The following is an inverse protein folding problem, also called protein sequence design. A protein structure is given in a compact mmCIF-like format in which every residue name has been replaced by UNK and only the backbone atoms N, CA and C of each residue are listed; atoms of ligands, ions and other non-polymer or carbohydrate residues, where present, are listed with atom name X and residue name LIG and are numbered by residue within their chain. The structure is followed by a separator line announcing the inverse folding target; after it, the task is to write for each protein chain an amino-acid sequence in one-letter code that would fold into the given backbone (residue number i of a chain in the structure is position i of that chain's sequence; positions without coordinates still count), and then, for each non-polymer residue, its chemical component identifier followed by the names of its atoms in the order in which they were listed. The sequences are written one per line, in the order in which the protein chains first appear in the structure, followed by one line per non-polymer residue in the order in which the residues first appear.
data_IF_167978732932
#
_entry.id   IF_167978732932
#
_cell.length_a   1.000
_cell.length_b   1.000
_cell.length_c   1.000
_cell.angle_alpha   90.00
_cell.angle_beta   90.00
_cell.angle_gamma   90.00
#
_symmetry.space_group_name_H-M   'P 1'
#
loop_
_entity.id
_entity.type
_entity.pdbx_description
1 polymer ?
#
# COMPACT_ATOMS: atom_id res chain seq x y z
N UNK A 1 25.83 58.27 1.85
CA UNK A 1 25.64 58.18 3.00
C UNK A 1 25.61 56.39 3.19
N UNK A 2 25.20 55.73 1.91
CA UNK A 2 24.84 54.52 1.38
C UNK A 2 25.94 53.37 1.34
N UNK A 3 26.84 53.91 1.26
CA UNK A 3 28.31 53.56 0.26
C UNK A 3 28.93 52.93 1.89
N UNK A 4 28.64 53.29 2.60
CA UNK A 4 29.55 53.09 4.26
C UNK A 4 28.84 51.78 4.94
N UNK A 5 27.71 51.96 4.25
CA UNK A 5 26.40 50.90 5.36
C UNK A 5 26.68 49.43 4.65
N UNK A 6 26.94 49.55 3.35
CA UNK A 6 26.96 48.19 2.48
C UNK A 6 28.17 47.77 2.81
N UNK A 7 29.17 48.40 3.07
CA UNK A 7 30.64 48.00 3.67
C UNK A 7 30.68 47.19 4.98
N UNK A 8 29.75 48.22 6.15
CA UNK A 8 29.80 47.52 7.38
C UNK A 8 29.06 45.91 7.39
N UNK A 9 28.08 45.34 6.31
CA UNK A 9 27.30 44.69 6.08
C UNK A 9 27.82 43.13 5.74
N UNK A 10 29.07 43.32 5.21
CA UNK A 10 30.18 42.54 4.34
C UNK A 10 31.13 42.05 5.80
N UNK A 11 31.51 42.85 6.24
CA UNK A 11 32.77 42.82 7.64
C UNK A 11 32.25 41.66 8.43
N UNK A 12 30.98 41.25 8.76
CA UNK A 12 31.00 40.06 10.02
C UNK A 12 30.02 38.98 9.87
N UNK A 13 30.12 38.18 8.71
CA UNK A 13 29.76 36.87 9.15
C UNK A 13 31.80 36.26 9.32
N UNK A 14 32.11 36.07 10.02
CA UNK A 14 32.95 35.29 10.62
C UNK A 14 32.32 34.10 10.47
N UNK A 15 32.44 33.00 9.48
CA UNK A 15 32.01 31.82 9.30
C UNK A 15 32.12 31.02 10.40
N UNK A 16 31.28 30.36 11.01
CA UNK A 16 31.99 29.86 12.01
C UNK A 16 32.77 28.65 11.31
N UNK A 17 34.09 28.33 12.06
CA UNK A 17 35.30 27.22 11.53
C UNK A 17 34.60 25.83 11.43
N UNK A 18 34.12 25.78 10.17
CA UNK A 18 33.91 24.25 10.21
C UNK A 18 35.02 23.31 9.89
N UNK A 19 35.27 22.75 11.54
CA UNK A 19 35.67 22.02 11.73
C UNK A 19 35.95 20.60 11.07
N UNK A 20 37.35 20.13 10.26
CA UNK A 20 37.07 19.19 9.16
C UNK A 20 36.62 17.89 10.07
N UNK A 21 35.63 16.75 9.85
CA UNK A 21 35.24 15.64 10.81
C UNK A 21 36.85 15.02 10.91
N UNK A 22 36.76 14.63 11.92
CA UNK A 22 37.56 13.94 12.63
C UNK A 22 38.01 12.48 11.49
N UNK A 23 39.29 11.89 10.77
CA UNK A 23 39.32 11.52 9.59
C UNK A 23 38.78 10.08 10.45
N UNK A 24 38.73 9.50 11.72
CA UNK A 24 38.95 8.62 12.39
C UNK A 24 37.53 8.45 12.58
N UNK A 25 36.55 9.06 13.04
CA UNK A 25 34.83 9.40 12.94
C UNK A 25 34.50 9.09 11.85
N UNK A 26 35.27 9.24 11.01
CA UNK A 26 33.83 9.08 9.24
C UNK A 26 34.44 8.03 9.49
N UNK A 27 35.42 7.56 9.31
CA UNK A 27 36.21 5.92 9.25
C UNK A 27 34.87 4.82 9.89
N UNK A 28 34.88 5.17 11.14
CA UNK A 28 34.54 4.69 11.92
C UNK A 28 32.52 4.30 11.38
N UNK A 29 32.19 5.90 11.66
CA UNK A 29 31.08 6.08 10.92
C UNK A 29 30.68 5.62 9.59
N UNK A 30 31.34 5.40 8.45
CA UNK A 30 31.11 5.13 6.99
C UNK A 30 31.31 3.64 7.84
N UNK A 31 32.34 2.63 8.15
CA UNK A 31 32.37 1.12 8.55
C UNK A 31 30.43 0.73 9.31
N UNK A 32 30.38 1.77 10.09
CA UNK A 32 29.57 1.09 10.97
C UNK A 32 27.88 1.72 10.05
N UNK A 33 27.95 2.66 9.17
CA UNK A 33 27.10 1.95 7.99
C UNK A 33 26.96 1.33 6.85
N UNK A 34 28.07 0.83 6.43
CA UNK A 34 27.93 -0.35 5.52
C UNK A 34 28.11 -1.21 6.14
N UNK A 35 28.24 -1.64 7.68
CA UNK A 35 28.47 -3.04 8.69
C UNK A 35 26.56 -2.67 8.68
N UNK A 36 25.80 -1.93 8.91
CA UNK A 36 24.24 -2.11 9.43
C UNK A 36 23.51 -2.31 7.95
N UNK A 37 24.28 -2.01 6.53
CA UNK A 37 23.66 -2.05 5.61
C UNK A 37 24.08 -3.76 5.28
N UNK A 38 24.91 -4.41 5.30
CA UNK A 38 25.03 -5.00 5.32
C UNK A 38 24.57 -6.32 6.18
N UNK A 39 23.96 -6.07 7.20
CA UNK A 39 23.55 -6.64 8.41
C UNK A 39 21.77 -6.70 8.12
N UNK A 40 21.72 -5.88 7.61
CA UNK A 40 19.98 -5.48 7.14
C UNK A 40 19.85 -6.55 5.47
N UNK A 41 20.53 -6.20 4.87
CA UNK A 41 20.78 -7.37 3.84
C UNK A 41 21.00 -8.72 4.05
N UNK A 42 21.68 -8.87 4.90
CA UNK A 42 21.98 -10.69 5.59
C UNK A 42 20.93 -11.52 6.36
N UNK A 43 20.13 -10.34 7.12
CA UNK A 43 19.34 -10.34 7.80
C UNK A 43 17.62 -11.05 6.67
N UNK A 44 17.49 -9.98 5.65
CA UNK A 44 16.76 -10.33 5.10
C UNK A 44 17.17 -11.52 3.99
N UNK A 45 17.64 -11.82 3.55
CA UNK A 45 18.42 -13.33 2.91
C UNK A 45 18.23 -14.43 3.46
N UNK A 46 18.81 -14.28 5.04
CA UNK A 46 18.60 -15.59 6.12
C UNK A 46 16.94 -15.61 6.03
N UNK A 47 16.33 -14.71 6.23
CA UNK A 47 14.72 -15.09 6.67
C UNK A 47 13.98 -15.44 4.96
N UNK A 48 15.07 -14.88 4.02
CA UNK A 48 13.99 -15.55 2.55
C UNK A 48 14.39 -17.04 2.82
N UNK A 49 15.99 -16.99 3.37
CA UNK A 49 16.17 -18.93 2.83
C UNK A 49 15.53 -19.56 4.49
N UNK A 50 15.23 -19.15 5.54
CA UNK A 50 14.74 -19.63 6.11
C UNK A 50 12.98 -20.31 5.65
N UNK A 51 12.60 -19.04 5.07
CA UNK A 51 10.98 -19.29 4.59
C UNK A 51 11.31 -20.40 3.59
N UNK A 52 12.26 -20.13 2.58
CA UNK A 52 12.53 -21.03 1.70
C UNK A 52 12.49 -22.66 2.33
N UNK A 53 13.90 -22.85 2.83
CA UNK A 53 13.52 -24.11 3.74
C UNK A 53 12.30 -24.46 4.47
N UNK A 54 11.67 -23.96 5.10
CA UNK A 54 10.76 -24.56 6.05
C UNK A 54 9.15 -24.89 4.75
N UNK A 55 9.13 -24.30 3.92
CA UNK A 55 8.40 -24.33 2.75
C UNK A 55 8.22 -25.73 1.99
N UNK A 56 9.39 -26.00 1.94
CA UNK A 56 10.15 -27.11 0.87
C UNK A 56 9.49 -28.78 1.28
N UNK A 57 9.03 -28.73 2.50
CA UNK A 57 7.91 -30.34 2.74
C UNK A 57 6.65 -30.02 2.03
N UNK A 58 6.07 -28.66 2.24
CA UNK A 58 4.80 -28.66 1.45
C UNK A 58 4.83 -28.50 0.24
N UNK A 59 5.54 -27.75 -0.72
CA UNK A 59 6.09 -28.24 -1.81
C UNK A 59 6.60 -29.36 -2.51
N UNK A 60 7.46 -30.41 -1.58
CA UNK A 60 7.20 -31.70 -1.99
C UNK A 60 5.91 -32.53 -1.99
N UNK A 61 4.95 -32.72 -1.07
CA UNK A 61 3.91 -32.96 -0.88
C UNK A 61 2.83 -32.88 -1.94
N UNK A 62 2.49 -31.48 -2.25
CA UNK A 62 1.77 -30.83 -2.87
C UNK A 62 1.81 -30.07 -4.48
N UNK A 63 3.54 -30.37 -4.85
CA UNK A 63 3.83 -30.24 -5.69
C UNK A 63 3.24 -28.33 -6.36
N UNK A 64 2.57 -28.48 -7.63
CA UNK A 64 1.74 -27.63 -8.36
C UNK A 64 0.36 -27.62 -7.96
N UNK A 65 -0.02 -29.02 -7.45
CA UNK A 65 -1.22 -28.45 -6.94
C UNK A 65 -1.63 -27.93 -5.53
N UNK A 66 -0.01 -27.45 -4.60
CA UNK A 66 -0.46 -26.51 -3.86
C UNK A 66 -1.16 -24.91 -4.16
N UNK A 67 -0.97 -24.74 -5.93
CA UNK A 67 -1.27 -23.27 -6.45
C UNK A 67 -2.50 -22.84 -7.23
N UNK A 68 -2.63 -24.36 -7.11
CA UNK A 68 -4.67 -24.51 -8.06
C UNK A 68 -5.66 -25.28 -7.09
N UNK A 69 -5.14 -25.67 -5.43
CA UNK A 69 -6.17 -26.46 -5.08
C UNK A 69 -6.71 -25.06 -4.10
N UNK A 70 -7.60 -25.32 -4.10
CA UNK A 70 -8.70 -24.58 -2.88
C UNK A 70 -8.75 -25.43 -1.46
N UNK A 71 -8.24 -26.67 -1.08
CA UNK A 71 -8.96 -26.95 -0.13
C UNK A 71 -7.47 -26.71 1.12
N UNK A 72 -8.04 -26.86 2.22
CA UNK A 72 -7.93 -25.79 3.36
C UNK A 72 -8.06 -27.01 4.04
N UNK A 73 -7.81 -28.01 4.98
CA UNK A 73 -8.28 -28.65 5.86
C UNK A 73 -7.14 -29.49 6.31
N UNK A 74 -7.16 -29.23 7.96
CA UNK A 74 -5.79 -29.37 8.95
C UNK A 74 -6.61 -31.21 9.19
N UNK A 75 -7.39 -31.65 9.33
CA UNK A 75 -7.85 -32.86 10.13
C UNK A 75 -7.58 -33.76 8.50
N UNK A 76 -7.51 -33.91 7.28
CA UNK A 76 -6.82 -34.32 6.12
C UNK A 76 -5.71 -33.81 5.73
N UNK A 77 -4.81 -32.91 6.02
CA UNK A 77 -3.37 -32.52 6.03
C UNK A 77 -3.79 -32.08 4.60
N UNK A 78 -4.35 -31.56 4.08
CA UNK A 78 -4.48 -30.86 2.84
C UNK A 78 -4.72 -29.20 2.44
N UNK A 79 -3.84 -28.66 1.74
CA UNK A 79 -3.68 -27.31 2.19
C UNK A 79 -3.19 -26.59 0.95
N UNK A 80 -3.38 -25.81 0.72
CA UNK A 80 -3.82 -25.28 -0.83
C UNK A 80 -3.64 -23.78 -0.98
N UNK A 81 -3.23 -22.99 -1.84
CA UNK A 81 -3.09 -21.60 -1.75
C UNK A 81 -3.63 -20.62 -2.48
N UNK A 82 -4.50 -21.37 -3.74
CA UNK A 82 -5.49 -20.51 -4.57
C UNK A 82 -6.43 -19.44 -4.07
N UNK A 83 -7.10 -19.95 -2.46
CA UNK A 83 -8.44 -19.05 -2.30
C UNK A 83 -7.80 -17.99 -1.53
N UNK A 84 -6.63 -17.88 -0.54
CA UNK A 84 -5.82 -16.98 -0.27
C UNK A 84 -4.48 -15.85 -1.10
N UNK A 85 -4.22 -16.46 -2.17
CA UNK A 85 -3.63 -15.60 -3.34
C UNK A 85 -4.80 -14.89 -3.83
N UNK A 86 -5.76 -15.24 -4.52
CA UNK A 86 -6.98 -14.39 -4.96
C UNK A 86 -7.24 -13.49 -3.98
N UNK A 87 -7.25 -13.80 -2.89
CA UNK A 87 -8.15 -12.70 -1.68
C UNK A 87 -6.69 -11.46 -1.23
N UNK A 88 -5.84 -12.12 -1.43
CA UNK A 88 -4.64 -10.72 -1.24
C UNK A 88 -4.81 -9.78 -2.63
N UNK A 89 -4.49 -10.81 -3.81
CA UNK A 89 -4.94 -10.02 -5.28
C UNK A 89 -5.70 -8.98 -4.94
N UNK A 90 -7.20 -9.48 -5.12
CA UNK A 90 -8.72 -8.89 -4.97
C UNK A 90 -8.58 -7.35 -4.13
N UNK A 91 -8.47 -7.79 -2.62
CA UNK A 91 -8.31 -6.74 -1.72
C UNK A 91 -7.35 -5.77 -1.80
N UNK A 92 -5.46 -6.05 -2.43
CA UNK A 92 -5.14 -5.32 -2.85
C UNK A 92 -5.51 -4.45 -4.09
N UNK A 93 -6.15 -5.18 -5.21
CA UNK A 93 -6.58 -4.50 -6.36
C UNK A 93 -7.79 -3.82 -6.14
N UNK A 94 -8.85 -4.11 -5.18
CA UNK A 94 -10.06 -3.03 -4.52
C UNK A 94 -9.22 -1.44 -4.04
N UNK A 95 -8.34 -1.93 -3.21
CA UNK A 95 -7.50 -0.73 -2.26
C UNK A 95 -7.10 -0.01 -3.43
N UNK A 96 -6.35 -0.21 -4.71
CA UNK A 96 -5.69 1.05 -4.99
C UNK A 96 -7.11 1.04 -6.05
N UNK A 97 -8.01 0.97 -6.95
CA UNK A 97 -9.27 1.08 -7.52
C UNK A 97 -9.68 2.27 -6.81
N UNK A 98 -9.78 1.64 -5.54
CA UNK A 98 -10.61 2.82 -4.43
C UNK A 98 -10.04 4.02 -4.16
N UNK A 99 -8.70 3.99 -3.44
CA UNK A 99 -7.72 4.73 -2.92
C UNK A 99 -6.78 5.43 -4.14
N UNK A 100 -6.26 5.21 -5.08
CA UNK A 100 -5.34 5.89 -5.79
C UNK A 100 -6.58 7.24 -5.99
N UNK A 101 -7.52 7.32 -7.20
CA UNK A 101 -8.26 8.19 -7.34
C UNK A 101 -8.28 9.50 -6.12
N UNK A 102 -8.72 8.89 -5.11
CA UNK A 102 -9.04 9.87 -3.67
C UNK A 102 -7.47 10.63 -3.60
N UNK A 103 -6.66 9.91 -3.35
CA UNK A 103 -5.14 10.14 -3.25
C UNK A 103 -4.99 11.43 -4.07
N UNK A 104 -5.13 10.82 -5.49
CA UNK A 104 -4.94 12.32 -6.32
C UNK A 104 -5.13 13.57 -6.46
N UNK A 105 -6.67 13.06 -5.77
CA UNK A 105 -7.50 14.19 -5.90
C UNK A 105 -7.36 15.13 -4.41
N UNK A 106 -6.73 14.49 -3.54
CA UNK A 106 -6.83 15.05 -2.00
C UNK A 106 -5.16 15.97 -2.21
N UNK A 107 -4.34 15.36 -3.44
CA UNK A 107 -2.84 15.51 -3.64
C UNK A 107 -3.18 17.06 -4.11
N UNK A 108 -4.10 16.89 -5.28
CA UNK A 108 -4.32 18.28 -6.65
C UNK A 108 -4.71 18.86 -5.28
N UNK A 109 -6.15 18.77 -4.78
CA UNK A 109 -6.62 19.76 -3.76
C UNK A 109 -6.02 20.95 -3.25
N UNK A 110 -5.05 19.92 -2.26
CA UNK A 110 -4.05 20.58 -1.29
C UNK A 110 -2.72 21.48 -1.90
N UNK A 111 -2.63 21.01 -3.24
CA UNK A 111 -1.54 22.10 -4.13
C UNK A 111 -2.49 22.95 -4.92
N UNK A 112 -3.65 22.79 -4.98
CA UNK A 112 -4.04 23.63 -6.52
C UNK A 112 -5.00 24.70 -6.10
N UNK A 113 -6.18 24.32 -4.81
CA UNK A 113 -7.31 24.26 -5.14
C UNK A 113 -7.60 24.94 -3.23
N UNK A 114 -7.04 23.94 -2.79
CA UNK A 114 -6.78 24.53 -1.22
C UNK A 114 -6.24 25.82 -0.79
N UNK A 115 -7.24 26.96 -0.01
CA UNK A 115 -6.41 27.87 0.38
C UNK A 115 -5.59 28.32 1.58
N UNK A 116 -4.55 28.73 1.27
CA UNK A 116 -3.18 28.48 1.71
C UNK A 116 -3.47 28.40 3.11
N UNK A 117 -4.61 29.29 4.34
CA UNK A 117 -5.05 28.84 5.72
C UNK A 117 -4.92 27.43 5.78
N UNK A 118 -6.12 26.84 4.82
CA UNK A 118 -6.19 25.32 5.70
C UNK A 118 -5.02 24.37 4.62
N UNK A 119 -4.59 24.46 4.07
CA UNK A 119 -3.14 23.74 3.69
C UNK A 119 -2.70 23.10 4.43
N UNK A 120 -1.97 23.71 5.71
CA UNK A 120 -1.47 23.16 6.51
C UNK A 120 -1.90 22.35 7.25
N UNK A 121 -2.82 23.05 7.78
CA UNK A 121 -3.62 21.64 9.08
C UNK A 121 -4.11 21.03 8.30
N UNK A 122 -4.78 20.48 6.70
CA UNK A 122 -5.74 19.26 6.17
C UNK A 122 -4.67 18.15 5.90
N UNK A 123 -2.79 19.08 5.54
CA UNK A 123 -2.21 17.87 5.18
C UNK A 123 -1.52 17.38 6.46
N UNK A 124 -1.36 18.31 7.39
CA UNK A 124 -0.83 17.63 8.94
C UNK A 124 -2.17 16.50 9.27
N UNK A 125 -3.31 16.70 9.11
CA UNK A 125 -4.70 15.88 9.51
C UNK A 125 -4.34 14.48 8.46
N UNK A 126 -4.31 14.18 7.10
CA UNK A 126 -3.94 12.75 6.18
C UNK A 126 -2.35 12.48 7.18
N UNK A 127 -1.37 13.30 7.37
CA UNK A 127 -0.29 12.35 7.60
C UNK A 127 -0.38 11.80 9.09
N UNK A 128 -1.14 12.44 9.78
CA UNK A 128 -1.40 11.96 10.81
C UNK A 128 -2.16 10.19 11.14
N UNK A 129 -3.11 10.44 10.11
CA UNK A 129 -3.73 8.94 9.71
C UNK A 129 -2.97 8.35 9.12
N UNK A 130 -1.76 8.24 8.29
CA UNK A 130 -0.59 7.27 8.18
C UNK A 130 0.16 6.89 9.44
N UNK A 131 0.03 7.36 10.26
CA UNK A 131 0.28 7.36 11.64
C UNK A 131 -0.50 6.30 12.62
N UNK A 132 -1.78 6.31 12.23
CA UNK A 132 -2.49 5.25 13.03
C UNK A 132 -2.16 3.73 12.82
N UNK A 133 -2.12 2.81 13.77
CA UNK A 133 -2.12 1.36 13.58
C UNK A 133 -2.67 1.31 13.21
N UNK A 134 -2.48 -0.35 12.45
CA UNK A 134 -3.14 -0.60 11.19
C UNK A 134 -4.21 -1.48 12.00
N UNK A 135 -4.09 -2.38 13.48
CA UNK A 135 -4.57 -2.71 13.67
C UNK A 135 -6.34 -2.14 14.27
N UNK A 136 -5.96 -0.84 14.92
CA UNK A 136 -7.17 0.33 15.08
C UNK A 136 -7.87 0.35 13.81
N UNK A 137 -7.37 0.32 12.71
CA UNK A 137 -8.40 0.37 11.77
C UNK A 137 -9.20 -1.32 11.42
N UNK A 138 -8.54 -2.08 11.49
CA UNK A 138 -9.48 -3.51 11.56
C UNK A 138 -10.25 -3.67 12.56
N UNK A 139 -10.18 -2.79 13.79
CA UNK A 139 -11.01 -2.91 14.59
C UNK A 139 -12.30 -1.97 14.71
N UNK A 140 -11.87 -0.41 14.54
CA UNK A 140 -12.87 0.16 14.00
C UNK A 140 -13.59 -0.60 12.48
N UNK A 141 -12.86 -0.89 11.61
CA UNK A 141 -13.47 -2.02 10.36
C UNK A 141 -14.63 -3.18 11.12
N UNK A 142 -14.02 -3.42 12.06
CA UNK A 142 -15.14 -4.67 11.93
C UNK A 142 -16.07 -4.11 13.32
N UNK A 143 -16.13 -3.18 14.02
CA UNK A 143 -16.98 -3.03 15.03
C UNK A 143 -17.71 -1.96 14.81
N UNK A 144 -16.98 -0.89 13.63
CA UNK A 144 -18.06 0.28 13.45
C UNK A 144 -18.60 0.12 11.91
N UNK A 145 -17.53 -0.08 10.82
CA UNK A 145 -17.68 -0.04 9.57
C UNK A 145 -18.33 -0.95 8.76
N UNK A 146 -17.89 -2.17 9.42
CA UNK A 146 -18.67 -3.33 8.87
C UNK A 146 -20.40 -4.04 8.78
N UNK A 147 -21.09 -2.96 10.38
CA UNK A 147 -22.62 -3.25 10.67
C UNK A 147 -22.88 -2.48 9.46
N UNK A 148 -22.26 -1.49 9.59
CA UNK A 148 -22.81 -0.35 9.00
C UNK A 148 -22.84 -0.69 7.49
N UNK A 149 -21.68 -0.97 6.94
CA UNK A 149 -21.70 -1.83 6.03
C UNK A 149 -22.75 -2.62 5.30
N UNK A 150 -23.09 -3.36 5.98
CA UNK A 150 -24.08 -4.63 6.05
C UNK A 150 -25.39 -3.93 6.13
N UNK A 151 -25.73 -3.27 6.47
CA UNK A 151 -26.76 -2.38 6.83
C UNK A 151 -27.42 -1.81 5.83
N UNK A 152 -26.50 -0.58 5.02
CA UNK A 152 -26.48 0.17 4.34
C UNK A 152 -26.17 0.03 3.11
N UNK A 153 -24.80 -0.86 2.52
CA UNK A 153 -24.73 -1.28 1.13
C UNK A 153 -24.78 -2.49 1.00
N UNK A 154 -24.43 -3.35 1.64
CA UNK A 154 -24.40 -5.10 1.23
C UNK A 154 -26.45 -5.30 1.10
N UNK A 155 -27.02 -5.00 2.09
CA UNK A 155 -28.22 -5.55 2.19
C UNK A 155 -29.23 -4.52 0.81
N UNK A 156 -29.28 -3.39 0.72
CA UNK A 156 -29.56 -2.59 -0.28
C UNK A 156 -29.22 -3.13 -1.96
N UNK A 157 -27.92 -3.18 -1.99
CA UNK A 157 -27.09 -4.10 -3.02
C UNK A 157 -27.99 -5.07 -3.38
N UNK A 158 -27.48 -5.91 -2.72
CA UNK A 158 -27.76 -7.23 -2.40
C UNK A 158 -29.55 -7.73 -3.22
N UNK A 159 -30.49 -6.83 -2.62
CA UNK A 159 -32.00 -7.07 -2.68
C UNK A 159 -31.90 -6.73 -4.36
N UNK A 160 -31.09 -5.38 -5.06
CA UNK A 160 -31.30 -4.84 -6.01
C UNK A 160 -30.94 -6.03 -7.57
N UNK A 161 -29.95 -6.70 -6.57
CA UNK A 161 -29.25 -7.22 -7.93
C UNK A 161 -29.81 -9.13 -7.72
N UNK A 162 -30.42 -9.70 -6.68
CA UNK A 162 -31.05 -10.54 -6.45
C UNK A 162 -31.34 -10.75 -7.90
N UNK A 163 -30.98 -12.26 -8.26
CA UNK A 163 -31.96 -12.56 -10.40
C UNK A 163 -30.90 -11.98 -11.17
N UNK A 164 -29.51 -10.89 -10.73
CA UNK A 164 -29.12 -10.90 -12.10
C UNK A 164 -27.95 -12.21 -12.52
N UNK A 165 -27.56 -12.37 -13.54
CA UNK A 165 -26.45 -13.32 -14.08
C UNK A 165 -25.53 -12.89 -13.43
N UNK A 166 -25.07 -12.00 -14.44
CA UNK A 166 -23.44 -11.28 -14.18
C UNK A 166 -23.49 -10.70 -12.73
N UNK A 167 -24.04 -9.68 -12.66
CA UNK A 167 -24.11 -8.40 -11.45
C UNK A 167 -24.61 -9.42 -10.14
N UNK A 168 -25.39 -9.98 -10.04
CA UNK A 168 -25.84 -10.72 -8.89
C UNK A 168 -24.57 -11.71 -9.19
N UNK A 169 -23.80 -12.38 -9.62
CA UNK A 169 -22.41 -13.42 -9.18
C UNK A 169 -21.54 -12.08 -8.51
N UNK A 170 -21.18 -11.01 -8.77
CA UNK A 170 -20.34 -10.47 -8.23
C UNK A 170 -20.55 -9.34 -6.86
N UNK A 171 -21.72 -8.77 -6.64
CA UNK A 171 -22.44 -7.70 -5.82
C UNK A 171 -23.35 -8.64 -4.92
N UNK A 172 -23.42 -10.03 -5.22
CA UNK A 172 -24.49 -10.97 -4.45
C UNK A 172 -23.97 -10.83 -2.81
N UNK A 173 -24.24 -10.40 -1.45
CA UNK A 173 -23.60 -11.37 -0.53
C UNK A 173 -24.80 -12.52 0.02
N UNK A 174 -23.82 -13.56 -0.09
CA UNK A 174 -24.70 -15.01 0.57
C UNK A 174 -25.17 -14.52 2.30
N UNK A 175 -23.96 -14.25 2.69
CA UNK A 175 -24.32 -13.36 4.17
C UNK A 175 -24.21 -12.22 4.68
N UNK A 176 -24.61 -11.45 4.49
CA UNK A 176 -24.83 -9.84 4.78
C UNK A 176 -24.09 -9.49 6.07
N UNK A 177 -23.20 -9.71 6.40
CA UNK A 177 -22.30 -9.90 8.18
C UNK A 177 -21.48 -8.92 7.58
N UNK A 178 -21.34 -8.09 6.50
CA UNK A 178 -20.76 -6.84 6.46
C UNK A 178 -19.07 -6.90 6.28
N UNK A 179 -18.68 -8.23 6.94
CA UNK A 179 -17.26 -8.65 6.69
C UNK A 179 -17.12 -9.41 5.41
N UNK A 180 -15.94 -8.98 4.51
CA UNK A 180 -15.73 -9.29 2.83
C UNK A 180 -14.37 -9.02 1.82
N UNK A 181 -14.36 -9.29 1.30
CA UNK A 181 -12.99 -8.88 0.58
C UNK A 181 -13.35 -7.44 -0.13
N UNK A 182 -14.11 -6.74 -0.22
CA UNK A 182 -14.69 -5.38 -0.73
C UNK A 182 -14.50 -4.76 0.99
N UNK A 183 -14.83 -5.55 2.06
CA UNK A 183 -14.93 -4.43 3.21
C UNK A 183 -12.84 -4.24 3.60
N UNK A 184 -12.66 -5.62 3.22
CA UNK A 184 -10.99 -5.85 3.42
C UNK A 184 -10.26 -4.37 2.49
N UNK A 185 -10.75 -4.34 1.66
CA UNK A 185 -10.38 -3.59 0.30
C UNK A 185 -11.09 -2.10 0.73
N UNK A 186 -11.41 -1.98 1.02
CA UNK A 186 -12.37 -0.06 1.55
C UNK A 186 -10.72 0.35 2.68
N UNK A 187 -11.30 -0.88 3.71
CA UNK A 187 -10.15 -0.45 4.55
C UNK A 187 -8.94 -0.03 4.25
N UNK A 188 -8.57 -1.31 3.19
CA UNK A 188 -6.98 -1.15 2.70
C UNK A 188 -6.31 0.32 1.69
N UNK A 189 -8.19 0.77 1.34
CA UNK A 189 -7.93 1.66 0.43
C UNK A 189 -7.87 3.10 1.56
N UNK A 190 -8.40 3.12 2.78
CA UNK A 190 -8.27 3.77 4.03
C UNK A 190 -7.03 4.54 4.38
N UNK A 191 -6.32 3.21 4.68
CA UNK A 191 -4.91 3.00 5.07
C UNK A 191 -3.69 3.47 3.97
N UNK A 192 -4.14 3.44 2.59
CA UNK A 192 -3.03 3.53 1.37
C UNK A 192 -3.10 5.12 1.01
N UNK A 193 -4.18 5.76 1.23
CA UNK A 193 -5.19 7.27 1.04
C UNK A 193 -3.90 7.95 1.22
N UNK A 194 -3.53 7.91 2.37
CA UNK A 194 -2.74 9.16 3.38
C UNK A 194 -1.08 9.18 3.27
N UNK A 195 -0.70 7.56 1.71
CA UNK A 195 0.63 7.58 1.47
C UNK A 195 1.06 8.00 0.86
N UNK A 196 0.16 7.19 -0.35
CA UNK A 196 -0.07 8.03 -2.04
C UNK A 196 -0.39 9.54 -2.01
N UNK A 197 -1.31 9.96 -1.24
CA UNK A 197 -1.82 11.52 -0.96
C UNK A 197 -0.49 12.58 -0.74
N UNK A 198 0.36 11.97 0.56
CA UNK A 198 1.45 13.25 0.93
C UNK A 198 2.80 12.89 0.06
N UNK A 199 3.10 11.87 -0.11
CA UNK A 199 3.70 11.47 -1.54
C UNK A 199 3.55 12.15 -2.73
N UNK A 200 2.19 12.40 -3.37
CA UNK A 200 1.98 13.17 -4.65
C UNK A 200 1.79 14.88 -4.46
N UNK A 201 1.40 14.78 -3.08
CA UNK A 201 1.34 16.32 -2.89
C UNK A 201 2.68 16.91 -2.75
N UNK A 202 3.44 16.74 -1.66
CA UNK A 202 4.99 16.69 -1.91
C UNK A 202 5.77 17.02 -3.55
N UNK A 203 5.56 15.86 -4.00
CA UNK A 203 5.85 16.18 -5.39
C UNK A 203 5.37 17.44 -6.51
N UNK A 204 4.40 17.40 -6.08
CA UNK A 204 3.66 17.64 -6.78
C UNK A 204 4.07 19.86 -6.79
N UNK A 205 4.21 19.71 -5.17
CA UNK A 205 5.10 21.14 -4.83
C UNK A 205 6.45 21.26 -4.91
N UNK A 206 6.87 20.30 -5.39
CA UNK A 206 8.20 20.42 -6.28
C UNK A 206 8.66 21.15 -7.46
N UNK A 207 7.54 20.97 -8.11
CA UNK A 207 7.15 21.82 -9.44
C UNK A 207 7.72 22.98 -9.09
N UNK A 208 8.81 23.63 -10.39
CA UNK A 208 9.09 24.79 -10.11
C UNK A 208 7.45 26.07 -10.76
N UNK A 209 7.35 27.11 -9.76
CA UNK A 209 6.36 27.58 -9.59
C UNK A 209 6.15 28.48 -11.27
N UNK A 210 7.37 29.04 -11.73
CA UNK A 210 7.22 29.27 -13.15
C UNK A 210 6.62 28.53 -14.31
N UNK A 211 6.63 27.48 -14.12
CA UNK A 211 6.09 26.11 -15.36
C UNK A 211 4.40 26.16 -14.95
N UNK A 212 4.01 26.82 -13.97
CA UNK A 212 2.52 26.58 -13.18
C UNK A 212 2.16 28.48 -13.85
N UNK A 213 2.74 29.21 -13.65
CA UNK A 213 2.62 30.76 -13.58
C UNK A 213 2.67 30.87 -15.49
N UNK A 214 3.33 30.26 -15.66
CA UNK A 214 3.82 30.38 -17.74
C UNK A 214 2.30 29.41 -18.76
N UNK A 215 1.73 28.42 -17.50
CA UNK A 215 0.46 27.81 -18.32
C UNK A 215 -0.68 28.98 -17.73
N UNK A 216 -0.65 29.20 -16.47
CA UNK A 216 -1.61 30.58 -16.40
C UNK A 216 -1.80 31.61 -17.00
N UNK A 217 -0.26 32.10 -17.60
CA UNK A 217 -0.18 33.54 -18.68
C UNK A 217 -0.30 32.98 -20.48
N UNK A 218 -0.67 31.89 -20.73
CA UNK A 218 -1.27 31.61 -22.16
C UNK A 218 -2.99 31.09 -21.75
N UNK A 219 -3.22 31.36 -20.67
CA UNK A 219 -4.82 31.17 -20.76
C UNK A 219 -5.35 29.96 -20.15
N UNK A 220 -4.61 28.77 -19.59
CA UNK A 220 -4.99 27.78 -19.21
C UNK A 220 -5.84 27.62 -17.56
N UNK A 221 -6.63 27.32 -17.72
CA UNK A 221 -7.30 27.11 -16.72
C UNK A 221 -6.96 26.22 -15.60
N UNK A 222 -7.14 25.94 -14.58
CA UNK A 222 -6.56 25.33 -13.14
C UNK A 222 -6.54 23.65 -13.83
N UNK A 223 -7.64 23.08 -14.29
CA UNK A 223 -7.83 22.11 -14.45
C UNK A 223 -6.93 21.63 -15.72
N UNK A 224 -6.58 22.48 -16.74
CA UNK A 224 -5.60 22.31 -18.28
C UNK A 224 -4.02 22.23 -17.22
N UNK A 225 -4.12 23.32 -16.30
CA UNK A 225 -3.05 23.02 -15.65
C UNK A 225 -2.54 21.75 -14.74
N UNK A 226 -3.25 21.58 -14.23
CA UNK A 226 -3.11 19.97 -13.89
C UNK A 226 -3.31 19.08 -14.33
N UNK A 227 -3.61 18.89 -15.66
CA UNK A 227 -3.75 17.68 -16.57
C UNK A 227 -2.91 17.92 -17.30
N UNK A 228 -2.58 19.13 -17.94
CA UNK A 228 -1.27 18.86 -19.44
C UNK A 228 0.40 19.28 -18.11
N UNK A 229 0.21 19.95 -17.21
CA UNK A 229 1.39 20.13 -16.93
C UNK A 229 1.66 19.24 -15.56
N UNK A 230 1.22 19.52 -14.29
CA UNK A 230 1.85 18.80 -13.31
C UNK A 230 1.66 17.56 -13.07
N UNK A 231 0.46 16.98 -13.53
CA UNK A 231 0.40 15.20 -13.41
C UNK A 231 1.03 14.56 -14.54
N UNK A 232 1.63 15.08 -15.87
CA UNK A 232 2.47 14.63 -16.51
C UNK A 232 4.14 14.64 -16.20
N UNK A 233 4.23 15.59 -15.40
CA UNK A 233 5.65 15.94 -15.04
C UNK A 233 6.05 15.33 -13.34
N UNK A 234 5.04 15.11 -13.12
CA UNK A 234 5.28 14.33 -11.78
C UNK A 234 5.40 12.96 -11.62
N UNK A 235 4.60 12.25 -13.22
CA UNK A 235 3.55 10.70 -13.38
C UNK A 235 4.56 10.08 -13.03
N UNK A 236 5.91 10.27 -12.98
CA UNK A 236 7.07 9.21 -12.62
C UNK A 236 7.46 8.63 -10.98
N UNK A 237 6.63 10.12 -10.27
CA UNK A 237 6.80 10.10 -8.58
C UNK A 237 5.77 9.90 -8.21
N UNK A 238 4.55 9.91 -8.72
CA UNK A 238 2.68 9.43 -8.70
C UNK A 238 3.18 7.75 -8.75
N UNK A 239 3.72 7.92 -9.77
CA UNK A 239 3.44 6.06 -9.98
C UNK A 239 4.31 5.24 -8.67
N UNK A 240 5.44 6.06 -8.36
CA UNK A 240 6.18 5.59 -7.72
C UNK A 240 5.05 6.03 -5.60
N UNK A 241 4.57 5.82 -5.77
CA UNK A 241 4.11 6.62 -4.52
C UNK A 241 2.91 5.75 -4.85
N UNK A 242 2.16 4.87 -5.61
CA UNK A 242 1.09 4.21 -6.48
C UNK A 242 1.78 2.60 -5.84
N UNK A 243 3.01 2.23 -6.30
CA UNK A 243 3.68 1.33 -5.85
C UNK A 243 3.89 0.95 -4.45
N UNK A 244 4.23 1.91 -3.66
CA UNK A 244 4.31 2.12 -2.40
C UNK A 244 3.05 1.50 -1.65
N UNK A 245 2.09 2.27 -2.26
CA UNK A 245 0.94 1.92 -1.51
C UNK A 245 0.41 0.46 -1.97
N UNK A 246 0.65 -0.33 -3.04
CA UNK A 246 0.42 -1.74 -3.69
C UNK A 246 1.43 -2.29 -2.85
N UNK A 247 2.56 -2.17 -2.53
CA UNK A 247 3.28 -3.19 -1.94
C UNK A 247 3.01 -3.02 -0.07
N UNK A 248 2.65 -1.99 0.33
CA UNK A 248 1.52 -2.02 1.70
C UNK A 248 0.56 -2.76 2.01
N UNK A 249 -0.63 -2.65 0.73
CA UNK A 249 -1.89 -3.55 0.53
C UNK A 249 -1.67 -4.90 0.93
N UNK A 250 -0.70 -5.18 -0.16
CA UNK A 250 -0.43 -7.19 -0.87
C UNK A 250 0.15 -7.20 0.40
N UNK A 251 1.08 -6.78 1.90
CA UNK A 251 1.76 -7.09 2.78
C UNK A 251 0.68 -7.03 4.01
N UNK A 252 -0.68 -6.14 4.17
CA UNK A 252 -1.28 -5.78 4.77
C UNK A 252 -1.95 -7.12 5.59
N UNK A 253 -1.63 -7.37 6.83
CA UNK A 253 -2.13 -8.07 8.02
C UNK A 253 -3.34 -7.83 8.67
N UNK A 254 -2.79 -7.24 9.76
CA UNK A 254 -3.53 -6.96 10.82
C UNK A 254 -5.60 -6.24 10.76
N UNK A 255 -4.83 -5.55 9.81
CA UNK A 255 -6.41 -4.76 9.83
C UNK A 255 -7.52 -5.71 8.98
N UNK A 256 -6.57 -6.39 7.75
CA UNK A 256 -7.49 -7.42 6.64
C UNK A 256 -8.06 -8.56 7.83
N UNK A 257 -7.16 -9.08 8.92
CA UNK A 257 -7.71 -10.42 9.30
C UNK A 257 -9.04 -9.79 10.02
N UNK A 258 -9.40 -8.83 10.54
CA UNK A 258 -10.19 -8.19 11.65
C UNK A 258 -11.61 -8.41 10.29
N UNK A 259 -11.58 -7.91 9.25
CA UNK A 259 -12.51 -7.29 7.76
C UNK A 259 -12.85 -8.29 7.08
N UNK A 260 -11.74 -9.03 6.15
CA UNK A 260 -12.21 -9.72 5.69
C UNK A 260 -13.19 -10.98 5.61
N UNK A 261 -13.27 -11.72 7.15
CA UNK A 261 -14.23 -12.52 7.68
C UNK A 261 -13.29 -14.12 7.80
N UNK A 262 -12.24 -14.18 6.91
CA UNK A 262 -11.16 -15.57 7.30
C UNK A 262 -11.56 -16.78 6.60
N UNK A 263 -12.86 -16.84 5.91
CA UNK A 263 -13.55 -17.77 5.21
C UNK A 263 -12.40 -18.45 4.02
N UNK A 264 -11.80 -20.18 4.08
CA UNK A 264 -11.45 -20.88 2.93
C UNK A 264 -12.67 -21.67 1.59
N UNK A 265 -13.30 -19.95 1.03
CA UNK A 265 -13.83 -20.29 0.26
C UNK A 265 -13.78 -19.74 -1.36
N UNK A 266 -13.60 -20.27 -2.57
CA UNK A 266 -13.80 -19.38 -3.89
C UNK A 266 -15.25 -19.49 -3.60
N UNK A 267 -15.17 -17.81 -3.83
CA UNK A 267 -16.65 -17.15 -4.07
C UNK A 267 -16.40 -16.01 -5.27
N UNK A 268 -17.25 -16.17 -6.61
CA UNK A 268 -17.14 -14.96 -7.10
C UNK A 268 -17.91 -13.93 -6.99
N UNK A 269 -18.18 -14.02 -5.57
CA UNK A 269 -19.01 -12.50 -4.92
C UNK A 269 -17.47 -11.63 -4.00
N UNK A 270 -17.31 -10.30 -4.66
CA UNK A 270 -16.73 -9.51 -3.40
C UNK A 270 -17.33 -9.50 -2.12
N UNK A 271 -18.11 -9.81 -1.60
CA UNK A 271 -19.18 -9.15 -0.63
C UNK A 271 -19.32 -10.64 0.13
N UNK A 272 -18.80 -11.44 -0.22
CA UNK A 272 -18.33 -12.38 0.78
C UNK A 272 -16.98 -12.94 1.53
N UNK A 273 -17.08 -13.39 2.25
CA UNK A 273 -15.93 -13.59 3.33
C UNK A 273 -14.53 -14.15 2.46
N UNK A 274 -13.51 -13.65 2.38
CA UNK A 274 -12.37 -14.64 1.92
C UNK A 274 -11.27 -14.63 2.71
N UNK A 275 -10.18 -14.67 2.18
CA UNK A 275 -8.72 -14.46 2.99
C UNK A 275 -8.11 -14.18 2.59
N UNK A 276 -6.67 -13.87 2.94
CA UNK A 276 -5.40 -12.89 2.60
C UNK A 276 -4.34 -14.59 2.66
N UNK A 277 -3.32 -14.25 2.23
CA UNK A 277 -2.16 -15.17 2.66
C UNK A 277 -1.57 -14.65 3.80
N UNK A 278 -1.54 -13.51 4.12
CA UNK A 278 -1.31 -12.93 5.16
C UNK A 278 -2.40 -12.83 6.83
N UNK A 279 -3.55 -13.21 6.28
CA UNK A 279 -4.51 -13.06 7.53
C UNK A 279 -4.13 -14.41 7.69
N UNK A 280 -4.42 -15.69 6.85
CA UNK A 280 -3.99 -16.96 6.99
C UNK A 280 -3.18 -17.05 7.54
N UNK A 281 -1.55 -16.47 7.98
CA UNK A 281 -0.53 -16.73 8.54
C UNK A 281 -0.70 -16.40 9.46
N UNK A 282 -1.34 -15.26 9.93
CA UNK A 282 -1.48 -14.65 11.13
C UNK A 282 -2.36 -15.40 12.14
N UNK A 283 -3.26 -15.88 11.52
CA UNK A 283 -4.44 -16.56 12.52
C UNK A 283 -3.95 -18.20 13.10
N UNK A 284 -3.16 -18.55 11.92
CA UNK A 284 -2.81 -19.98 12.02
C UNK A 284 -1.50 -20.71 12.76
N UNK A 285 -0.45 -19.37 12.48
CA UNK A 285 0.48 -19.95 12.52
C UNK A 285 1.34 -20.42 14.04
N UNK A 286 0.56 -19.50 15.04
CA UNK A 286 0.60 -20.34 16.46
C UNK A 286 0.31 -21.98 17.11
N UNK A 287 -0.80 -21.99 16.22
CA UNK A 287 -1.37 -23.29 16.40
C UNK A 287 -0.81 -24.69 15.56
N UNK A 288 -0.32 -23.65 14.13
CA UNK A 288 0.24 -24.87 13.31
C UNK A 288 1.31 -25.90 13.30
N UNK A 289 1.38 -27.09 13.44
CA UNK A 289 2.67 -27.87 13.58
C UNK A 289 2.86 -28.82 12.19
N UNK A 290 3.52 -29.42 11.82
CA UNK A 290 4.34 -30.81 11.26
C UNK A 290 3.83 -29.74 9.24
N UNK A 291 3.04 -30.26 8.78
CA UNK A 291 2.97 -30.17 7.05
C UNK A 291 1.70 -28.62 7.11
N UNK A 292 1.39 -28.23 8.07
CA UNK A 292 0.65 -26.88 8.40
C UNK A 292 1.12 -25.96 8.36
N UNK A 293 2.84 -26.04 9.12
CA UNK A 293 3.53 -24.90 9.58
C UNK A 293 4.21 -25.02 8.09
N UNK A 294 4.76 -25.99 7.57
CA UNK A 294 5.31 -25.74 6.55
C UNK A 294 4.52 -25.16 4.91
N UNK A 295 3.13 -25.51 4.99
CA UNK A 295 2.23 -24.94 4.30
C UNK A 295 1.99 -23.38 4.74
N UNK A 296 1.93 -22.91 5.69
CA UNK A 296 1.64 -21.50 6.23
C UNK A 296 3.33 -20.79 5.46
N UNK A 297 4.10 -21.48 5.50
CA UNK A 297 5.77 -21.19 4.77
C UNK A 297 6.08 -21.12 3.41
N UNK A 298 4.77 -21.84 2.96
CA UNK A 298 4.90 -22.14 2.01
C UNK A 298 3.60 -20.37 1.08
N UNK A 299 2.97 -20.25 1.77
CA UNK A 299 2.12 -18.82 1.46
C UNK A 299 3.12 -18.19 1.61
N UNK A 300 4.07 -17.33 2.85
CA UNK A 300 5.16 -17.09 2.70
C UNK A 300 5.81 -16.67 1.75
N UNK A 301 6.60 -17.77 0.77
CA UNK A 301 7.10 -18.17 0.02
C UNK A 301 6.41 -17.19 -1.01
N UNK A 302 5.34 -17.63 -1.41
CA UNK A 302 4.34 -17.12 -2.08
C UNK A 302 3.89 -15.88 -2.50
N UNK A 303 3.49 -15.93 -1.25
CA UNK A 303 3.55 -13.76 -0.68
C UNK A 303 4.63 -13.12 -1.56
N UNK A 304 6.02 -13.34 -0.83
CA UNK A 304 7.82 -13.15 -1.33
C UNK A 304 7.18 -12.63 -2.89
N UNK A 305 7.17 -13.94 -3.67
CA UNK A 305 7.37 -14.29 -5.32
C UNK A 305 6.02 -13.38 -5.83
N UNK A 306 5.10 -12.79 -5.26
CA UNK A 306 3.86 -12.23 -5.88
C UNK A 306 3.82 -11.09 -5.98
N UNK A 307 4.88 -10.35 -4.55
CA UNK A 307 5.41 -9.27 -4.68
C UNK A 307 6.22 -8.57 -5.52
N UNK A 308 7.44 -9.62 -5.39
CA UNK A 308 8.08 -9.37 -6.27
C UNK A 308 7.96 -9.33 -7.83
N UNK A 309 6.81 -9.61 -8.41
CA UNK A 309 6.69 -10.16 -9.53
C UNK A 309 6.02 -9.17 -9.69
N UNK A 310 4.72 -8.71 -9.02
CA UNK A 310 3.63 -7.02 -9.19
C UNK A 310 4.75 -5.81 -9.02
N UNK A 311 5.61 -5.83 -8.05
CA UNK A 311 6.22 -4.74 -8.20
C UNK A 311 7.52 -4.60 -9.84
N UNK A 312 8.03 -6.11 -9.85
CA UNK A 312 8.43 -6.30 -11.49
C UNK A 312 7.92 -5.52 -12.35
N UNK A 313 6.49 -5.91 -12.35
CA UNK A 313 4.98 -5.22 -13.25
C UNK A 313 4.90 -4.19 -13.89
N UNK A 314 4.58 -3.69 -12.26
CA UNK A 314 4.54 -2.34 -12.25
C UNK A 314 6.05 -1.19 -12.52
N UNK A 315 7.34 -1.61 -12.21
CA UNK A 315 8.42 -0.80 -12.93
C UNK A 315 8.15 -0.96 -14.17
N UNK A 316 8.45 -1.99 -14.85
CA UNK A 316 8.12 -2.17 -16.03
C UNK A 316 7.44 -1.88 -17.16
N UNK A 317 6.02 -1.15 -16.68
CA UNK A 317 5.21 -0.27 -16.95
C UNK A 317 5.34 1.31 -17.30
N UNK A 318 6.03 1.67 -15.93
CA UNK A 318 6.44 3.05 -15.82
C UNK A 318 7.79 3.31 -16.88
N UNK A 319 8.58 2.30 -16.99
CA UNK A 319 9.72 1.92 -17.67
C UNK A 319 9.17 2.64 -19.49
N UNK A 320 8.31 2.37 -19.79
CA UNK A 320 7.64 2.59 -21.45
C UNK A 320 6.88 4.20 -21.04
N UNK A 321 6.44 4.77 -19.75
CA UNK A 321 6.05 6.24 -20.33
C UNK A 321 7.64 7.22 -19.90
N UNK A 322 8.25 6.71 -19.66
CA UNK A 322 9.16 7.40 -19.96
C UNK A 322 10.32 7.73 -20.83
N UNK A 323 9.96 7.15 -22.27
CA UNK A 323 10.58 6.63 -23.33
C UNK A 323 9.36 7.59 -24.69
N UNK A 324 8.26 8.13 -24.17
CA UNK A 324 7.29 8.92 -25.14
C UNK A 324 7.03 10.43 -23.97
#
# INVERSE_FOLDING_TARGET
MTALTQSIALASESGVPRTAPSKTADRLFKGAAYGSALLVLLVLAGILGSIIYGAMPAFREFGFGFLTSSAWNIGTEQFGALPAVIGTVAAALLALVIGVPVSLGIAIYLTQLCPGWARKPVAMTIELLASVPSIIYGMWGLFVFAPLFARFVQVPVSNLVEGLPIVGTILYARIPSGVGVLTAGIILAIMIVPFVASITRDMLDQIPTVLRESAYGIGCTTWEVVRHVLVPQASVSIIGAIMLGLGRALGETMAVTFVIGNANRLSASIFDPGSTIASRIANEFNEADGLQLSSLMALGCLLFIITFVVLIIARLLVRRTKVA
#
